data_IF_771877025343
#
_entry.id   IF_771877025343
#
_cell.length_a   1.000
_cell.length_b   1.000
_cell.length_c   1.000
_cell.angle_alpha   90.00
_cell.angle_beta   90.00
_cell.angle_gamma   90.00
#
_symmetry.space_group_name_H-M   'P 1'
#
loop_
_entity.id
_entity.type
_entity.pdbx_description
1 polymer ?
#
# COMPACT_ATOMS: atom_id res chain seq x y z
N UNK A 1 37.76 38.45 57.90
CA UNK A 1 37.43 36.86 56.59
C UNK A 1 36.45 37.83 55.71
N UNK A 2 36.93 38.46 54.84
CA UNK A 2 37.53 37.53 53.14
C UNK A 2 35.49 36.85 52.33
N UNK A 3 34.92 37.32 52.01
CA UNK A 3 34.45 37.24 50.44
C UNK A 3 34.37 38.28 49.44
N UNK A 4 34.86 38.78 48.78
CA UNK A 4 35.05 39.89 47.43
C UNK A 4 34.52 39.17 46.64
N UNK A 5 33.46 40.04 45.94
CA UNK A 5 33.04 39.72 44.16
C UNK A 5 33.13 41.00 43.96
N UNK A 6 34.08 41.68 43.35
CA UNK A 6 33.60 43.12 42.51
C UNK A 6 32.66 42.32 41.23
N UNK A 7 31.46 43.31 40.91
CA UNK A 7 31.08 43.24 39.56
C UNK A 7 31.70 44.33 39.09
N UNK A 8 32.57 44.27 38.40
CA UNK A 8 32.86 45.49 37.38
C UNK A 8 32.42 45.59 36.08
N UNK A 9 31.27 46.54 35.92
CA UNK A 9 30.86 47.67 34.92
C UNK A 9 31.94 48.35 33.87
N UNK A 10 32.33 47.52 33.13
CA UNK A 10 33.12 48.89 32.02
C UNK A 10 33.47 47.69 31.21
N UNK A 11 32.20 48.29 29.84
CA UNK A 11 32.63 47.95 28.21
C UNK A 11 31.32 48.22 27.54
N UNK A 12 31.61 49.10 27.17
CA UNK A 12 30.19 49.58 25.82
C UNK A 12 30.21 48.77 25.01
N UNK A 13 28.61 49.12 24.32
CA UNK A 13 28.03 48.54 22.85
C UNK A 13 27.77 47.12 22.23
N UNK A 14 26.72 46.98 23.01
CA UNK A 14 25.84 46.61 22.52
C UNK A 14 24.42 46.56 22.65
N UNK A 15 23.71 47.42 21.54
CA UNK A 15 21.91 47.06 21.98
C UNK A 15 21.30 45.84 21.31
N UNK A 16 21.11 45.17 22.69
CA UNK A 16 20.27 43.99 22.42
C UNK A 16 19.32 44.08 23.42
N UNK A 17 18.20 44.47 23.18
CA UNK A 17 16.66 44.43 24.15
C UNK A 17 16.33 42.96 24.78
N UNK A 18 17.54 42.87 25.88
CA UNK A 18 17.23 41.71 26.23
C UNK A 18 16.46 42.08 27.28
N UNK A 19 15.34 41.29 27.67
CA UNK A 19 14.27 41.31 28.40
C UNK A 19 14.85 40.79 29.48
N UNK A 20 15.31 41.29 30.24
CA UNK A 20 15.94 40.92 32.18
C UNK A 20 14.50 39.89 32.87
N UNK A 21 14.24 38.71 32.17
CA UNK A 21 13.81 37.76 33.13
C UNK A 21 14.21 37.82 34.54
N UNK A 22 13.84 38.03 35.00
CA UNK A 22 13.74 37.56 36.85
C UNK A 22 14.47 36.26 37.42
N UNK A 23 15.73 36.39 37.67
CA UNK A 23 15.81 35.08 38.14
C UNK A 23 15.37 34.53 39.56
N UNK A 24 14.71 33.83 40.01
CA UNK A 24 14.11 33.33 41.00
C UNK A 24 12.29 32.70 41.61
N UNK A 25 12.32 31.50 40.47
CA UNK A 25 11.44 30.66 40.98
C UNK A 25 11.26 29.62 40.35
N UNK A 26 12.17 28.66 39.84
CA UNK A 26 12.25 27.67 39.08
C UNK A 26 11.23 26.47 39.75
N UNK A 27 10.19 26.58 39.58
CA UNK A 27 8.99 25.71 39.75
C UNK A 27 9.07 24.78 39.24
N UNK A 28 8.82 23.26 39.67
CA UNK A 28 9.64 22.09 39.35
C UNK A 28 8.00 21.74 38.43
N UNK A 29 9.34 21.77 36.99
CA UNK A 29 8.30 21.56 35.31
C UNK A 29 7.61 20.27 36.23
N UNK A 30 7.84 19.22 36.97
CA UNK A 30 7.09 17.91 37.38
C UNK A 30 5.96 18.38 37.94
N UNK A 31 5.66 19.45 38.65
CA UNK A 31 4.52 19.32 39.68
C UNK A 31 3.02 19.37 38.76
N UNK A 32 3.04 20.26 37.60
CA UNK A 32 1.82 20.63 36.65
C UNK A 32 1.39 19.89 35.44
N UNK A 33 2.37 19.13 35.01
CA UNK A 33 2.24 18.22 34.17
C UNK A 33 1.16 17.24 34.77
N UNK A 34 0.72 16.92 36.02
CA UNK A 34 -0.25 15.76 36.42
C UNK A 34 -1.68 16.27 36.32
N UNK A 35 -2.26 17.29 35.62
CA UNK A 35 -3.34 17.47 35.16
C UNK A 35 -4.07 16.28 34.15
N UNK A 36 -5.09 15.38 34.70
CA UNK A 36 -5.63 14.55 34.32
C UNK A 36 -5.98 14.49 32.68
N UNK A 37 -6.56 15.85 32.28
CA UNK A 37 -7.05 16.36 30.81
C UNK A 37 -6.04 16.42 30.04
N UNK A 38 -5.36 17.21 30.47
CA UNK A 38 -3.79 17.39 30.01
C UNK A 38 -3.15 16.59 29.25
N UNK A 39 -2.93 15.11 30.45
CA UNK A 39 -2.08 14.06 30.13
C UNK A 39 -2.95 13.23 29.08
N UNK A 40 -4.06 13.50 28.99
CA UNK A 40 -5.00 12.22 28.11
C UNK A 40 -5.02 13.50 26.87
N UNK A 41 -4.99 14.82 26.99
CA UNK A 41 -5.37 15.44 25.37
C UNK A 41 -4.11 15.02 24.81
N UNK A 42 -2.57 15.17 25.63
CA UNK A 42 -0.80 14.63 25.34
C UNK A 42 -0.53 13.46 24.20
N UNK A 43 -0.99 12.67 25.34
CA UNK A 43 -0.98 11.51 24.77
C UNK A 43 -1.65 10.52 23.84
N UNK A 44 -3.13 11.45 23.27
CA UNK A 44 -3.57 11.63 22.44
C UNK A 44 -3.11 11.95 21.12
N UNK A 45 -2.90 13.17 21.10
CA UNK A 45 -1.89 13.70 20.49
C UNK A 45 -0.38 13.21 19.91
N UNK A 46 0.26 12.78 20.76
CA UNK A 46 1.32 11.82 20.87
C UNK A 46 1.28 10.44 19.78
N UNK A 47 0.09 9.54 19.94
CA UNK A 47 -0.35 8.43 19.31
C UNK A 47 -0.28 9.03 18.10
N UNK A 48 -1.66 10.36 17.65
CA UNK A 48 -1.36 11.16 16.59
C UNK A 48 -0.46 11.08 15.52
N UNK A 49 0.61 11.63 16.39
CA UNK A 49 1.69 12.39 15.73
C UNK A 49 2.75 11.27 15.51
N UNK A 50 2.73 10.08 15.72
CA UNK A 50 3.44 9.03 15.97
C UNK A 50 3.74 8.47 14.45
N UNK A 51 3.41 9.51 12.83
CA UNK A 51 3.90 9.40 11.61
C UNK A 51 5.55 10.44 11.39
N UNK A 52 5.21 11.72 12.71
CA UNK A 52 6.57 12.06 12.42
C UNK A 52 7.99 11.85 12.82
N UNK A 53 8.58 12.01 12.57
CA UNK A 53 10.15 11.79 13.24
C UNK A 53 10.16 12.08 14.93
N UNK A 54 10.74 11.13 15.32
CA UNK A 54 11.05 10.99 16.72
C UNK A 54 10.81 12.52 17.43
N UNK A 55 12.44 13.35 16.73
CA UNK A 55 12.25 14.42 17.17
C UNK A 55 11.65 15.66 17.08
N UNK A 56 11.14 16.07 15.85
CA UNK A 56 9.92 16.83 15.37
C UNK A 56 8.71 16.60 16.24
N UNK A 57 8.33 15.02 16.88
CA UNK A 57 7.37 14.84 17.71
C UNK A 57 7.12 15.08 19.06
N UNK A 58 8.45 15.82 19.58
CA UNK A 58 9.33 15.78 20.99
C UNK A 58 8.82 17.13 21.11
N UNK A 59 9.47 17.72 19.91
CA UNK A 59 9.38 19.15 19.60
C UNK A 59 8.33 19.82 19.48
N UNK A 60 7.55 19.04 18.70
CA UNK A 60 5.71 19.77 18.65
C UNK A 60 5.21 19.35 19.93
N UNK A 61 5.63 18.69 20.69
CA UNK A 61 4.93 17.96 22.18
C UNK A 61 5.62 18.90 23.29
N UNK A 62 6.27 19.76 23.07
CA UNK A 62 6.94 20.15 24.34
C UNK A 62 6.77 21.86 23.52
N UNK A 63 6.39 22.16 22.34
CA UNK A 63 5.84 23.56 21.70
C UNK A 63 4.14 23.58 22.84
N UNK A 64 3.26 22.19 22.49
CA UNK A 64 1.76 22.57 22.81
C UNK A 64 2.04 22.40 24.22
N UNK A 65 2.83 22.11 25.17
CA UNK A 65 2.95 21.87 26.55
C UNK A 65 3.37 23.49 26.96
N UNK A 66 3.90 23.77 26.09
CA UNK A 66 4.51 25.86 26.56
C UNK A 66 3.37 26.17 26.64
N UNK A 67 2.47 26.06 25.15
CA UNK A 67 1.22 26.90 25.09
C UNK A 67 0.28 26.59 26.01
N UNK A 68 0.03 25.90 26.19
CA UNK A 68 -1.03 25.30 27.34
C UNK A 68 -0.43 25.62 28.68
N UNK A 69 1.01 25.56 29.12
CA UNK A 69 1.20 26.35 30.34
C UNK A 69 1.50 28.10 30.78
N UNK A 70 1.78 28.52 28.96
CA UNK A 70 1.52 30.14 28.77
C UNK A 70 0.40 30.86 29.24
N UNK A 71 -1.07 29.67 28.72
CA UNK A 71 -2.21 30.06 28.90
C UNK A 71 -2.63 29.59 30.35
N UNK A 72 -2.29 28.85 31.20
CA UNK A 72 -2.94 28.29 32.11
C UNK A 72 -1.60 29.50 33.79
N UNK A 73 -2.12 30.10 34.37
CA UNK A 73 -1.47 30.57 35.45
C UNK A 73 -1.48 29.40 36.61
N UNK A 74 -0.84 29.27 37.49
CA UNK A 74 -0.61 28.07 38.33
C UNK A 74 -1.70 27.40 39.22
N UNK A 75 -2.69 28.71 39.78
CA UNK A 75 -3.73 28.72 40.08
C UNK A 75 -5.19 27.81 39.24
N UNK A 76 -5.18 28.05 37.96
CA UNK A 76 -6.13 27.94 37.10
C UNK A 76 -6.00 26.24 36.98
N UNK A 77 -5.02 25.49 37.40
CA UNK A 77 -4.06 23.96 37.24
C UNK A 77 -5.35 23.33 38.28
N UNK A 78 -6.18 24.05 39.09
CA UNK A 78 -7.27 23.25 39.92
C UNK A 78 -7.92 23.41 39.33
N UNK A 79 -8.58 24.48 38.47
CA UNK A 79 -9.92 24.46 37.92
C UNK A 79 -9.81 23.63 36.20
N UNK A 80 -10.63 22.58 36.46
CA UNK A 80 -10.98 21.45 35.15
C UNK A 80 -11.99 22.14 33.97
N UNK A 81 -12.72 23.50 34.36
CA UNK A 81 -13.39 23.98 33.22
C UNK A 81 -12.11 24.96 32.78
N UNK A 82 -11.50 25.65 33.60
CA UNK A 82 -10.53 26.30 32.55
C UNK A 82 -9.54 25.12 31.83
N UNK A 83 -9.26 24.61 32.15
CA UNK A 83 -8.05 23.94 31.45
C UNK A 83 -8.91 23.35 30.46
N UNK A 84 -10.22 22.58 30.10
CA UNK A 84 -10.60 22.21 29.16
C UNK A 84 -10.85 23.10 27.86
N UNK A 85 -11.18 24.61 28.37
CA UNK A 85 -11.68 25.68 27.62
C UNK A 85 -10.47 26.06 26.93
N UNK A 86 -9.03 25.95 27.93
CA UNK A 86 -7.57 25.86 26.76
C UNK A 86 -7.48 25.02 26.21
N UNK A 87 -7.97 23.52 26.43
CA UNK A 87 -7.82 22.72 25.45
C UNK A 87 -9.11 22.87 24.06
N UNK A 88 -9.87 23.13 24.56
CA UNK A 88 -11.17 23.52 23.32
C UNK A 88 -10.82 25.00 22.29
N UNK A 89 -10.15 25.25 22.74
CA UNK A 89 -9.24 26.18 21.47
C UNK A 89 -8.01 25.53 20.75
N UNK A 90 -7.13 24.60 21.06
CA UNK A 90 -6.19 24.00 20.47
C UNK A 90 -7.06 23.03 19.65
N UNK A 91 -8.02 22.79 19.63
CA UNK A 91 -9.53 21.92 19.04
C UNK A 91 -8.97 20.41 19.66
N UNK A 92 -9.52 19.27 18.52
CA UNK A 92 -9.61 18.39 19.09
C UNK A 92 -7.79 17.77 18.46
N UNK A 93 -7.15 16.77 19.13
CA UNK A 93 -5.80 16.39 18.79
C UNK A 93 -6.17 15.61 17.80
N UNK A 94 -6.55 14.89 17.32
CA UNK A 94 -6.60 14.24 15.93
C UNK A 94 -6.63 15.04 14.78
N UNK A 95 -7.54 16.65 15.12
CA UNK A 95 -7.77 17.52 13.86
C UNK A 95 -6.44 18.24 14.35
N UNK A 96 -6.08 18.41 14.89
CA UNK A 96 -4.09 19.56 15.20
C UNK A 96 -3.63 18.25 14.68
N UNK A 97 -3.46 17.37 15.00
CA UNK A 97 -2.38 16.48 14.58
C UNK A 97 -2.47 16.15 12.90
N UNK A 98 -3.97 16.37 12.58
CA UNK A 98 -3.63 15.97 11.30
C UNK A 98 -3.30 17.02 10.18
N UNK A 99 -2.95 18.45 10.90
CA UNK A 99 -2.51 19.56 10.19
C UNK A 99 -1.11 19.84 10.12
N UNK A 100 -0.52 19.10 11.51
CA UNK A 100 1.08 19.05 11.20
C UNK A 100 1.80 17.84 10.88
N UNK A 101 0.84 17.11 10.79
CA UNK A 101 1.38 15.75 9.96
C UNK A 101 1.00 16.09 8.36
N UNK A 102 0.30 16.54 8.01
CA UNK A 102 0.18 16.55 6.79
C UNK A 102 1.36 18.05 6.49
N UNK A 103 1.53 18.41 7.22
CA UNK A 103 2.86 19.56 6.79
C UNK A 103 3.90 19.19 6.32
N UNK A 104 4.76 18.27 7.69
CA UNK A 104 6.02 17.00 7.55
C UNK A 104 5.48 16.78 6.27
N UNK A 105 4.50 15.73 5.73
CA UNK A 105 4.16 14.99 4.54
C UNK A 105 4.60 15.74 3.49
N UNK A 106 4.01 17.21 3.02
CA UNK A 106 4.19 18.01 2.15
C UNK A 106 5.41 18.38 2.35
N UNK A 107 5.86 18.75 3.12
CA UNK A 107 7.84 18.89 2.57
C UNK A 107 8.50 17.73 1.98
N UNK A 108 8.11 16.47 3.36
CA UNK A 108 8.93 15.12 2.79
C UNK A 108 9.12 14.99 0.94
N UNK A 109 7.78 15.52 0.51
CA UNK A 109 7.40 15.16 -0.96
C UNK A 109 7.94 16.10 -1.74
N UNK A 110 7.74 17.25 -1.48
CA UNK A 110 8.31 18.44 -2.06
C UNK A 110 9.96 18.67 -2.00
N UNK A 111 10.37 18.16 -0.76
CA UNK A 111 12.14 18.80 -0.40
C UNK A 111 12.52 17.61 -0.24
N UNK A 112 12.01 16.84 0.20
CA UNK A 112 12.48 15.29 1.07
C UNK A 112 13.10 14.53 -0.62
N UNK A 113 14.06 13.65 -0.13
CA UNK A 113 15.10 12.74 -0.73
C UNK A 113 13.87 11.23 -1.34
N UNK A 114 13.99 11.08 -2.54
CA UNK A 114 13.47 9.93 -2.90
C UNK A 114 13.67 8.34 -1.97
N UNK A 115 14.10 8.31 -1.14
CA UNK A 115 14.42 7.24 0.19
C UNK A 115 13.64 7.12 1.22
N UNK A 116 13.41 8.48 1.52
CA UNK A 116 12.39 9.06 2.52
C UNK A 116 11.05 9.09 2.03
N UNK A 117 10.65 9.50 0.85
CA UNK A 117 9.13 9.10 0.29
C UNK A 117 8.94 7.69 0.22
N UNK A 118 10.43 6.76 -0.18
CA UNK A 118 9.74 5.26 -0.17
C UNK A 118 9.91 5.19 1.43
N UNK A 119 10.72 5.21 2.06
CA UNK A 119 10.29 4.76 3.28
C UNK A 119 9.23 5.36 4.55
N UNK A 120 8.68 6.71 3.67
CA UNK A 120 7.10 6.91 4.29
C UNK A 120 5.84 6.04 3.51
N UNK A 121 6.10 5.43 2.31
CA UNK A 121 5.29 4.37 1.64
C UNK A 121 4.92 3.24 2.57
N UNK A 122 6.49 2.65 2.39
CA UNK A 122 6.34 1.21 3.62
C UNK A 122 6.28 1.01 4.95
N UNK A 123 5.60 2.82 5.61
CA UNK A 123 5.41 2.76 6.93
C UNK A 123 3.73 2.77 6.74
N UNK A 124 3.49 3.74 5.55
CA UNK A 124 1.83 3.75 5.53
C UNK A 124 0.95 3.21 4.78
N UNK A 125 1.50 2.47 3.58
CA UNK A 125 0.78 1.62 2.53
C UNK A 125 1.00 0.32 3.06
N UNK A 126 2.02 -0.23 3.70
CA UNK A 126 2.85 -1.58 4.04
C UNK A 126 1.55 -2.05 4.29
N UNK A 127 1.02 -1.79 5.44
CA UNK A 127 0.05 -2.36 6.43
C UNK A 127 -1.24 -2.55 5.58
N UNK A 128 -1.84 -1.58 5.09
CA UNK A 128 -3.27 -2.04 4.24
C UNK A 128 -2.43 -2.45 2.89
N UNK A 129 -1.81 -2.32 2.33
CA UNK A 129 -1.56 -3.42 1.24
C UNK A 129 -1.55 -5.15 1.97
N UNK A 130 -1.08 -5.77 2.98
CA UNK A 130 -0.84 -7.09 3.70
C UNK A 130 -1.99 -7.35 3.84
N UNK A 131 -3.05 -6.44 4.37
CA UNK A 131 -4.25 -6.62 4.88
C UNK A 131 -5.26 -6.93 3.44
N UNK A 132 -5.19 -5.97 2.62
CA UNK A 132 -5.67 -6.95 1.56
C UNK A 132 -5.28 -8.04 0.89
N UNK A 133 -4.14 -8.11 0.87
CA UNK A 133 -3.28 -9.19 0.41
C UNK A 133 -3.56 -10.54 1.41
N UNK A 134 -3.85 -10.17 2.58
CA UNK A 134 -4.41 -11.63 3.10
C UNK A 134 -5.57 -11.94 3.17
N UNK A 135 -6.75 -10.99 3.22
CA UNK A 135 -8.01 -11.04 3.42
C UNK A 135 -8.41 -11.46 1.67
N UNK A 136 -7.66 -11.33 0.26
CA UNK A 136 -8.25 -11.48 -0.68
C UNK A 136 -7.31 -13.44 -1.10
N UNK A 137 -6.38 -13.50 -0.05
CA UNK A 137 -5.72 -14.95 0.00
C UNK A 137 -6.72 -15.67 0.34
N UNK A 138 -7.28 -15.31 1.42
CA UNK A 138 -8.28 -16.16 2.49
C UNK A 138 -9.30 -16.55 1.54
N UNK A 139 -9.92 -15.89 0.81
CA UNK A 139 -11.21 -15.98 0.24
C UNK A 139 -11.04 -16.85 -0.89
N UNK A 140 -9.43 -16.53 -1.63
CA UNK A 140 -9.49 -17.60 -2.74
C UNK A 140 -8.76 -18.53 -2.56
N UNK A 141 -7.84 -19.33 -1.41
CA UNK A 141 -7.80 -20.15 -0.52
C UNK A 141 -9.49 -20.81 -0.20
N UNK A 142 -10.50 -20.05 0.58
CA UNK A 142 -11.55 -21.13 0.62
C UNK A 142 -11.99 -21.18 -0.66
N UNK A 143 -12.18 -21.10 -1.83
CA UNK A 143 -12.59 -21.37 -2.97
C UNK A 143 -11.64 -22.60 -3.38
N UNK A 144 -10.72 -22.68 -2.89
CA UNK A 144 -9.29 -23.74 -3.40
C UNK A 144 -9.91 -24.66 -2.08
N UNK A 145 -10.04 -24.66 -0.72
CA UNK A 145 -10.48 -25.45 0.17
C UNK A 145 -11.49 -26.25 0.00
N UNK A 146 -12.42 -25.14 -0.35
CA UNK A 146 -14.02 -25.91 -1.09
C UNK A 146 -14.07 -26.92 -1.81
N UNK A 147 -13.09 -26.99 -3.39
CA UNK A 147 -12.89 -27.96 -4.37
C UNK A 147 -12.31 -29.31 -3.37
N UNK A 148 -10.85 -29.13 -2.67
CA UNK A 148 -10.71 -29.96 -1.68
C UNK A 148 -11.44 -30.43 -1.00
N UNK A 149 -12.27 -29.71 -0.43
CA UNK A 149 -13.46 -30.12 0.71
C UNK A 149 -13.91 -31.59 0.08
N UNK A 150 -14.54 -31.47 -1.50
CA UNK A 150 -15.48 -32.44 -2.24
C UNK A 150 -14.58 -33.67 -2.00
N UNK A 151 -13.34 -33.52 -2.20
CA UNK A 151 -12.33 -34.76 -2.48
C UNK A 151 -12.27 -35.33 -1.07
N UNK A 152 -11.64 -34.78 0.11
CA UNK A 152 -12.05 -35.11 1.36
C UNK A 152 -13.18 -36.51 1.66
N UNK A 153 -14.37 -35.28 1.23
CA UNK A 153 -15.79 -36.11 1.52
C UNK A 153 -15.64 -37.49 0.68
N UNK A 154 -15.68 -37.20 -0.27
CA UNK A 154 -15.29 -38.80 -1.23
C UNK A 154 -14.58 -39.29 -0.51
N UNK A 155 -13.46 -39.17 0.83
CA UNK A 155 -12.65 -40.59 0.88
C UNK A 155 -11.37 -40.11 0.10
N UNK A 156 -11.16 -38.96 -0.57
CA UNK A 156 -10.20 -39.43 -1.72
C UNK A 156 -8.70 -39.17 -1.32
N UNK A 157 -8.81 -38.25 -0.12
CA UNK A 157 -7.23 -37.24 0.20
C UNK A 157 -7.37 -36.98 1.39
N UNK A 158 -6.47 -37.39 2.29
CA UNK A 158 -6.19 -36.99 3.79
C UNK A 158 -6.53 -35.73 4.33
N UNK A 159 -6.60 -35.14 5.29
CA UNK A 159 -6.70 -33.89 5.43
C UNK A 159 -5.68 -33.19 5.57
N UNK A 160 -4.65 -34.08 6.07
CA UNK A 160 -2.93 -33.42 6.24
C UNK A 160 -2.51 -33.27 4.28
N UNK A 161 -2.81 -33.88 3.45
CA UNK A 161 -2.75 -33.99 1.99
C UNK A 161 -2.94 -32.69 1.60
N UNK A 162 -4.55 -32.30 1.85
CA UNK A 162 -5.10 -31.02 1.67
C UNK A 162 -4.31 -29.62 1.94
N UNK A 163 -3.85 -30.28 3.22
CA UNK A 163 -3.47 -28.63 4.09
C UNK A 163 -2.26 -28.46 3.33
N UNK A 164 -1.25 -29.26 3.06
CA UNK A 164 -0.29 -28.96 2.00
C UNK A 164 -0.02 -28.72 0.69
N UNK A 165 -1.34 -29.03 -0.10
CA UNK A 165 -1.56 -28.78 -1.51
C UNK A 165 -2.00 -27.61 -1.28
N UNK A 166 -3.05 -27.13 -0.35
CA UNK A 166 -3.23 -25.82 0.03
C UNK A 166 -2.14 -24.56 0.00
N UNK A 167 -1.23 -25.17 0.97
CA UNK A 167 0.52 -24.36 0.96
C UNK A 167 0.61 -24.21 0.30
N UNK A 168 1.22 -25.15 -1.22
CA UNK A 168 1.68 -24.79 -1.88
C UNK A 168 1.22 -24.07 -2.99
N UNK A 169 -0.13 -23.89 -3.22
CA UNK A 169 -0.66 -22.90 -4.08
C UNK A 169 -0.60 -21.74 -3.65
N UNK A 170 -0.33 -20.97 -2.22
CA UNK A 170 -0.16 -19.99 -2.03
C UNK A 170 0.49 -19.29 -2.63
N UNK A 171 1.93 -19.32 -3.32
CA UNK A 171 2.97 -18.67 -4.34
C UNK A 171 1.62 -18.12 -5.93
N UNK A 172 0.93 -18.93 -6.44
CA UNK A 172 0.26 -18.89 -7.27
C UNK A 172 -0.78 -17.63 -6.56
N UNK A 173 -1.75 -17.52 -5.68
CA UNK A 173 -2.54 -16.79 -5.40
C UNK A 173 -1.62 -15.55 -5.26
N UNK A 174 -0.72 -15.44 -4.22
CA UNK A 174 -0.44 -14.30 -3.81
C UNK A 174 0.32 -13.26 -5.45
N UNK A 175 0.57 -14.06 -6.76
CA UNK A 175 0.61 -13.52 -7.98
C UNK A 175 -0.40 -13.01 -8.54
N UNK A 176 -1.65 -13.40 -8.23
CA UNK A 176 -2.96 -13.16 -8.90
C UNK A 176 -3.37 -11.86 -7.90
N UNK A 177 -3.57 -12.01 -6.85
CA UNK A 177 -3.69 -11.08 -5.63
C UNK A 177 -2.94 -9.92 -5.23
N UNK A 178 -1.55 -9.48 -5.84
CA UNK A 178 -0.81 -8.45 -5.43
C UNK A 178 -1.00 -7.74 -6.48
N UNK A 179 -1.90 -7.51 -7.77
CA UNK A 179 -1.92 -6.27 -8.54
C UNK A 179 -3.27 -5.37 -7.97
N UNK A 180 -4.00 -5.98 -7.35
CA UNK A 180 -5.37 -5.35 -6.16
C UNK A 180 -4.41 -5.01 -4.92
N UNK A 181 -3.58 -5.76 -4.27
CA UNK A 181 -2.92 -4.93 -3.16
C UNK A 181 -2.45 -3.57 -3.63
N UNK A 182 -1.46 -3.61 -4.51
CA UNK A 182 -0.73 -2.41 -5.21
C UNK A 182 -1.49 -1.66 -4.97
N UNK A 183 -3.06 -1.62 -6.16
CA UNK A 183 -3.86 -0.39 -6.35
C UNK A 183 -4.57 0.39 -4.61
N UNK A 184 -4.56 -0.70 -4.08
CA UNK A 184 -5.06 -0.27 -2.60
C UNK A 184 -3.96 0.33 -1.29
N UNK A 185 -2.87 -0.34 -1.79
CA UNK A 185 -1.86 0.48 -1.05
C UNK A 185 -1.42 1.55 -1.84
N UNK A 186 -1.06 1.56 -3.09
CA UNK A 186 -0.55 2.91 -3.79
C UNK A 186 -1.94 4.33 -3.65
N UNK A 187 -3.22 3.56 -3.71
CA UNK A 187 -4.50 4.47 -3.64
C UNK A 187 -4.45 5.49 -2.13
N UNK A 188 -4.27 4.78 -1.29
CA UNK A 188 -4.20 4.70 0.26
C UNK A 188 -3.20 5.83 0.66
N UNK A 189 -1.71 5.59 -0.07
CA UNK A 189 -0.59 6.39 0.14
C UNK A 189 -0.88 7.75 -0.45
N UNK A 190 -1.02 7.62 -1.86
CA UNK A 190 -1.74 8.81 -2.53
C UNK A 190 -2.49 9.87 -1.75
N UNK A 191 -4.02 9.48 -1.28
CA UNK A 191 -4.71 10.02 -0.88
C UNK A 191 -4.51 10.58 0.58
N UNK A 192 -3.69 9.46 1.62
CA UNK A 192 -3.28 10.64 2.66
C UNK A 192 -2.45 11.38 2.72
N UNK A 193 -0.83 11.43 1.32
CA UNK A 193 -0.10 12.04 1.22
C UNK A 193 -0.82 13.68 0.81
N UNK A 194 -1.80 13.08 -0.03
CA UNK A 194 -3.04 14.84 -0.56
C UNK A 194 -3.64 14.91 0.27
N UNK A 195 -4.66 14.36 0.95
CA UNK A 195 -5.97 14.59 1.14
C UNK A 195 -6.15 15.17 2.48
N UNK A 196 -4.62 15.74 3.07
CA UNK A 196 -4.88 16.85 4.35
C UNK A 196 -4.69 17.95 3.54
N UNK A 197 -4.82 18.52 2.76
CA UNK A 197 -4.36 20.13 2.43
C UNK A 197 -5.49 20.63 0.80
N UNK A 198 -5.55 21.50 1.05
CA UNK A 198 -5.78 22.51 0.24
C UNK A 198 -5.18 22.14 -1.23
N UNK A 199 -3.77 22.43 -1.24
CA UNK A 199 -3.18 22.70 -2.21
C UNK A 199 -2.84 21.10 -2.39
N UNK A 200 -3.67 20.06 -2.94
CA UNK A 200 -3.22 18.74 -3.86
C UNK A 200 -2.74 19.11 -5.32
N UNK A 201 -3.40 19.68 -5.62
CA UNK A 201 -3.22 20.31 -7.27
C UNK A 201 -1.48 20.73 -7.44
N UNK A 202 -0.89 21.50 -6.34
CA UNK A 202 1.01 21.70 -6.48
C UNK A 202 1.32 20.10 -6.89
N UNK A 203 1.17 18.92 -5.62
CA UNK A 203 1.84 17.88 -5.22
C UNK A 203 1.54 16.86 -6.55
N UNK A 204 0.28 16.67 -6.91
CA UNK A 204 0.10 16.06 -7.99
C UNK A 204 1.06 16.28 -9.50
N UNK A 205 1.00 17.49 -9.65
CA UNK A 205 2.15 17.95 -10.49
C UNK A 205 3.67 17.58 -10.63
N UNK A 206 4.09 17.18 -8.95
CA UNK A 206 4.97 16.99 -8.79
C UNK A 206 5.78 15.34 -9.74
N UNK A 207 6.75 15.78 -10.35
CA UNK A 207 7.83 14.35 -10.74
C UNK A 207 8.11 13.36 -9.83
N UNK A 208 8.20 13.70 -8.97
CA UNK A 208 8.76 12.91 -7.73
C UNK A 208 7.48 11.99 -7.24
N UNK A 209 6.41 12.08 -6.81
CA UNK A 209 5.23 11.88 -6.31
C UNK A 209 5.10 10.45 -7.49
N UNK A 210 5.30 10.55 -8.85
CA UNK A 210 5.13 10.01 -9.53
C UNK A 210 5.69 8.73 -9.90
N UNK A 211 7.56 9.39 -9.76
CA UNK A 211 8.18 8.38 -9.74
C UNK A 211 8.37 7.37 -8.48
N UNK A 212 8.07 7.93 -7.48
CA UNK A 212 7.81 6.35 -6.03
C UNK A 212 6.61 6.06 -6.54
N UNK A 213 5.56 6.21 -7.35
CA UNK A 213 4.68 5.40 -7.43
C UNK A 213 4.62 4.32 -8.26
N UNK A 214 5.90 5.00 -9.46
CA UNK A 214 6.30 3.99 -10.88
C UNK A 214 7.12 3.21 -10.08
N UNK A 215 7.98 3.92 -9.32
CA UNK A 215 8.82 2.82 -8.24
C UNK A 215 8.93 1.53 -7.92
N UNK A 216 7.55 1.87 -6.65
CA UNK A 216 6.51 1.03 -6.14
C UNK A 216 6.15 0.06 -7.55
N UNK A 217 5.62 0.29 -8.20
CA UNK A 217 4.83 -0.62 -9.72
C UNK A 217 5.70 -1.46 -9.62
N UNK A 218 6.86 -1.11 -10.25
CA UNK A 218 8.22 -2.05 -10.98
C UNK A 218 8.56 -2.83 -9.81
N UNK A 219 9.04 -2.11 -8.56
CA UNK A 219 9.59 -3.02 -7.31
C UNK A 219 8.19 -4.36 -7.19
N UNK A 220 6.85 -3.91 -7.39
CA UNK A 220 6.30 -4.96 -7.12
C UNK A 220 6.31 -6.22 -8.44
N UNK A 221 6.18 -5.61 -9.22
CA UNK A 221 6.35 -6.10 -11.13
C UNK A 221 7.73 -7.33 -10.61
N UNK A 222 8.95 -7.13 -10.35
CA UNK A 222 9.78 -7.43 -10.19
C UNK A 222 9.78 -8.61 -9.33
N UNK A 223 9.18 -7.77 -7.96
CA UNK A 223 9.11 -9.38 -7.18
C UNK A 223 8.21 -10.68 -7.27
N UNK A 224 7.33 -10.01 -7.96
CA UNK A 224 5.81 -10.87 -7.94
C UNK A 224 6.38 -11.51 -9.68
N UNK A 225 7.67 -11.25 -10.66
CA UNK A 225 7.70 -12.00 -11.68
C UNK A 225 8.87 -12.85 -11.26
N UNK A 226 9.56 -12.92 -10.09
CA UNK A 226 10.42 -13.83 -8.88
C UNK A 226 9.80 -14.90 -8.66
N UNK A 227 8.84 -14.38 -7.85
CA UNK A 227 7.82 -15.34 -7.32
C UNK A 227 6.98 -16.59 -8.47
N UNK A 228 6.49 -15.81 -9.92
CA UNK A 228 6.08 -16.60 -10.64
C UNK A 228 6.80 -17.54 -11.20
N UNK A 229 8.16 -16.85 -11.60
CA UNK A 229 9.24 -18.00 -12.65
C UNK A 229 9.83 -18.69 -11.99
N UNK A 230 10.54 -18.79 -10.98
CA UNK A 230 11.01 -19.48 -9.84
C UNK A 230 9.91 -20.81 -8.84
N UNK A 231 9.08 -19.60 -7.92
CA UNK A 231 8.77 -20.39 -6.88
C UNK A 231 7.19 -21.10 -7.00
N UNK A 232 6.65 -20.34 -8.06
CA UNK A 232 4.88 -21.16 -8.48
C UNK A 232 5.23 -22.44 -8.99
N UNK A 233 6.40 -22.53 -10.00
CA UNK A 233 6.66 -23.86 -11.10
C UNK A 233 7.27 -24.93 -10.12
N UNK A 234 7.73 -24.27 -8.83
CA UNK A 234 8.46 -25.11 -8.12
C UNK A 234 7.50 -26.00 -6.87
N UNK A 235 6.78 -24.87 -6.63
CA UNK A 235 5.45 -25.48 -5.47
C UNK A 235 4.57 -26.17 -6.43
N UNK A 236 4.10 -25.90 -7.67
CA UNK A 236 3.14 -26.81 -8.65
C UNK A 236 4.04 -28.08 -8.82
N UNK A 237 5.36 -28.64 -8.81
CA UNK A 237 5.67 -29.74 -8.87
C UNK A 237 5.37 -30.42 -7.69
N UNK A 238 6.00 -29.78 -6.26
CA UNK A 238 4.86 -30.48 -5.06
C UNK A 238 3.74 -31.20 -5.16
N UNK A 239 3.08 -30.37 -5.19
CA UNK A 239 1.51 -30.53 -5.79
C UNK A 239 1.64 -31.97 -6.55
N UNK A 240 1.93 -32.05 -7.81
CA UNK A 240 1.95 -32.92 -8.87
C UNK A 240 2.61 -34.68 -8.72
N UNK A 241 3.90 -33.86 -7.53
CA UNK A 241 4.37 -35.20 -6.52
C UNK A 241 3.26 -35.96 -5.76
N UNK A 242 2.76 -34.96 -4.81
CA UNK A 242 1.62 -35.43 -3.79
C UNK A 242 0.51 -36.54 -4.69
N UNK A 243 0.25 -35.71 -5.69
CA UNK A 243 -0.85 -36.25 -6.30
C UNK A 243 -0.88 -37.42 -7.52
N UNK A 244 0.71 -37.92 -7.71
CA UNK A 244 0.99 -38.88 -8.52
C UNK A 244 1.27 -40.12 -7.30
N UNK A 245 1.76 -39.94 -6.34
CA UNK A 245 1.92 -40.87 -5.60
C UNK A 245 0.85 -41.43 -4.48
N UNK A 246 -0.37 -40.46 -4.38
CA UNK A 246 -1.69 -41.01 -4.18
C UNK A 246 -2.49 -41.59 -5.18
N UNK A 247 -1.99 -41.83 -6.44
CA UNK A 247 -2.72 -41.90 -7.85
C UNK A 247 -2.13 -43.79 -7.85
N UNK A 248 -0.70 -43.57 -7.28
CA UNK A 248 -0.12 -44.99 -8.10
C UNK A 248 -0.29 -45.79 -6.35
N UNK A 249 -0.49 -45.19 -5.22
CA UNK A 249 -1.25 -46.32 -4.14
C UNK A 249 -2.37 -46.51 -4.76
N UNK A 250 -3.42 -45.84 -5.17
CA UNK A 250 -4.72 -46.34 -5.52
C UNK A 250 -4.63 -47.24 -6.40
N UNK A 251 -3.81 -46.69 -7.79
CA UNK A 251 -4.40 -47.45 -9.02
C UNK A 251 -3.16 -49.13 -8.88
N UNK A 252 -2.44 -49.55 -7.47
CA UNK A 252 -2.09 -50.89 -6.82
C UNK A 252 -3.35 -51.04 -5.99
N UNK A 253 -4.41 -50.30 -5.69
CA UNK A 253 -5.52 -51.19 -4.89
C UNK A 253 -6.83 -51.28 -5.83
N UNK A 254 -6.88 -50.95 -6.93
CA UNK A 254 -8.01 -50.42 -8.22
C UNK A 254 -7.20 -51.38 -8.87
N UNK A 255 -7.22 -52.63 -9.12
CA UNK A 255 -6.72 -53.35 -10.36
C UNK A 255 -7.74 -52.93 -11.14
N UNK A 256 -7.35 -52.14 -12.95
CA UNK A 256 -7.88 -52.32 -13.92
C UNK A 256 -8.55 -50.51 -13.85
N UNK A 257 -7.88 -49.69 -14.52
CA UNK A 257 -7.97 -48.76 -15.71
C UNK A 257 -6.65 -48.35 -15.95
N UNK A 258 -5.88 -48.17 -17.42
CA UNK A 258 -5.13 -46.99 -17.63
C UNK A 258 -5.41 -45.47 -17.52
N UNK A 259 -5.22 -44.78 -16.40
CA UNK A 259 -5.97 -43.44 -16.30
C UNK A 259 -4.30 -42.71 -17.55
N UNK A 260 -5.16 -42.22 -18.70
CA UNK A 260 -4.75 -41.59 -20.01
C UNK A 260 -4.39 -39.72 -19.23
N UNK A 261 -3.49 -39.88 -17.78
CA UNK A 261 -2.89 -38.68 -17.85
C UNK A 261 -2.10 -38.32 -19.33
N UNK A 262 -2.00 -37.51 -20.05
CA UNK A 262 -0.89 -36.98 -20.72
C UNK A 262 -0.17 -36.16 -20.05
N UNK A 263 1.01 -36.76 -19.80
CA UNK A 263 2.39 -36.13 -19.16
C UNK A 263 2.84 -34.64 -19.12
N UNK A 264 1.68 -34.20 -20.29
CA UNK A 264 1.94 -32.47 -20.90
C UNK A 264 1.49 -31.54 -19.51
N UNK A 265 2.68 -31.08 -18.51
CA UNK A 265 2.68 -30.02 -18.10
C UNK A 265 1.99 -29.09 -18.33
N UNK A 266 1.28 -28.24 -18.17
CA UNK A 266 0.62 -26.75 -18.36
C UNK A 266 1.36 -25.96 -18.74
N UNK A 267 1.64 -24.94 -18.98
CA UNK A 267 2.30 -24.11 -19.80
C UNK A 267 2.67 -23.02 -18.70
N UNK A 268 1.59 -23.21 -17.96
CA UNK A 268 1.44 -22.08 -16.55
C UNK A 268 2.32 -22.60 -15.34
N UNK A 269 2.11 -23.95 -15.20
CA UNK A 269 3.43 -24.42 -14.12
C UNK A 269 5.12 -24.33 -14.67
N UNK A 270 5.33 -24.67 -16.29
CA UNK A 270 6.18 -24.34 -16.17
C UNK A 270 7.17 -23.46 -16.25
N UNK A 271 8.83 -23.08 -15.77
CA UNK A 271 9.80 -21.98 -15.91
C UNK A 271 9.15 -21.15 -17.10
N UNK A 272 9.64 -19.80 -17.59
CA UNK A 272 9.50 -19.16 -18.63
C UNK A 272 10.42 -19.85 -19.63
N UNK A 273 11.86 -19.93 -19.30
CA UNK A 273 13.00 -20.52 -20.15
C UNK A 273 12.21 -22.06 -20.75
N UNK A 274 12.01 -23.12 -19.59
CA UNK A 274 11.06 -23.79 -20.26
C UNK A 274 9.95 -24.11 -21.09
N UNK A 275 8.85 -22.70 -20.83
CA UNK A 275 8.05 -22.84 -21.39
C UNK A 275 7.94 -22.37 -22.84
N UNK A 276 9.11 -21.51 -22.95
CA UNK A 276 9.66 -21.16 -24.17
C UNK A 276 10.13 -22.36 -25.42
N UNK A 277 11.10 -23.26 -24.39
CA UNK A 277 11.60 -24.48 -25.77
C UNK A 277 10.28 -25.01 -25.95
N UNK A 278 9.70 -25.89 -24.85
CA UNK A 278 8.28 -26.34 -25.02
C UNK A 278 7.73 -26.09 -26.33
N UNK A 279 7.06 -24.27 -26.31
CA UNK A 279 6.26 -24.00 -27.56
C UNK A 279 7.81 -24.14 -28.83
N UNK A 280 8.35 -24.01 -28.57
CA UNK A 280 9.69 -24.22 -30.22
C UNK A 280 9.24 -25.37 -30.71
N UNK A 281 9.81 -26.57 -29.58
CA UNK A 281 9.51 -28.22 -29.81
C UNK A 281 8.27 -28.71 -30.61
N UNK A 282 6.59 -28.15 -29.80
CA UNK A 282 5.91 -28.70 -30.47
C UNK A 282 5.52 -28.78 -32.23
N UNK A 283 5.24 -29.64 -32.65
CA UNK A 283 4.41 -30.02 -34.11
C UNK A 283 3.13 -28.78 -34.11
N UNK A 284 2.96 -28.35 -35.29
CA UNK A 284 1.86 -27.72 -35.65
C UNK A 284 0.66 -27.95 -35.67
N UNK A 285 0.16 -27.77 -34.04
CA UNK A 285 -1.79 -28.01 -34.03
C UNK A 285 -1.83 -26.82 -33.67
N UNK A 286 -2.30 -25.61 -34.63
CA UNK A 286 -2.58 -24.20 -35.25
C UNK A 286 -3.18 -23.87 -33.75
N UNK A 287 -4.56 -24.62 -33.31
CA UNK A 287 -5.54 -23.88 -31.92
C UNK A 287 -4.49 -24.34 -30.70
N UNK A 288 -3.91 -25.09 -30.39
CA UNK A 288 -3.30 -25.51 -29.09
C UNK A 288 -2.01 -25.08 -29.21
N UNK A 289 -1.66 -24.20 -30.00
CA UNK A 289 -0.33 -23.73 -30.22
C UNK A 289 -0.66 -22.00 -29.72
N UNK A 290 -2.00 -21.61 -30.13
CA UNK A 290 -2.15 -20.34 -29.77
C UNK A 290 -2.68 -19.83 -28.51
N UNK A 291 -3.55 -21.06 -27.74
CA UNK A 291 -3.51 -20.49 -26.31
C UNK A 291 -2.52 -20.86 -25.43
N UNK A 292 -1.55 -22.10 -25.91
CA UNK A 292 -0.29 -22.01 -25.62
C UNK A 292 0.55 -20.88 -25.49
N UNK A 293 0.46 -20.29 -26.51
CA UNK A 293 1.34 -18.77 -27.04
C UNK A 293 1.09 -17.43 -25.94
N UNK A 294 -0.38 -17.90 -26.09
CA UNK A 294 -1.00 -16.73 -25.19
C UNK A 294 -0.99 -16.46 -23.81
N UNK A 295 -1.13 -18.16 -23.22
CA UNK A 295 -0.61 -18.26 -21.83
C UNK A 295 0.52 -18.39 -21.29
N UNK A 296 1.75 -18.66 -22.10
CA UNK A 296 3.18 -17.74 -22.21
C UNK A 296 3.43 -16.27 -21.75
N UNK A 297 2.49 -15.53 -22.60
CA UNK A 297 3.19 -14.11 -22.70
C UNK A 297 2.11 -13.34 -21.31
N UNK A 298 0.77 -14.52 -21.11
CA UNK A 298 0.14 -13.77 -19.96
C UNK A 298 0.98 -13.45 -18.42
N UNK A 299 2.29 -15.07 -18.60
CA UNK A 299 2.74 -14.87 -17.52
C UNK A 299 4.30 -13.46 -17.48
N UNK A 300 4.07 -12.90 -18.29
CA UNK A 300 4.84 -11.48 -18.46
C UNK A 300 3.64 -10.25 -18.00
N UNK A 301 2.55 -10.37 -18.41
CA UNK A 301 1.82 -9.41 -18.10
C UNK A 301 1.29 -9.52 -16.88
N UNK A 302 1.34 -10.64 -16.25
CA UNK A 302 0.37 -10.52 -14.73
C UNK A 302 1.27 -9.84 -14.00
N UNK A 303 2.79 -10.13 -13.44
CA UNK A 303 3.39 -9.46 -13.06
C UNK A 303 3.86 -7.52 -13.23
N UNK A 304 3.59 -7.26 -14.43
CA UNK A 304 3.32 -6.03 -15.10
C UNK A 304 2.28 -5.14 -14.75
N UNK A 305 0.97 -6.30 -14.21
CA UNK A 305 -0.24 -5.53 -13.78
C UNK A 305 0.19 -4.85 -12.60
N UNK A 306 1.01 -5.31 -11.93
CA UNK A 306 1.48 -4.25 -10.61
C UNK A 306 1.96 -2.61 -11.05
N UNK A 307 2.46 -2.50 -12.19
CA UNK A 307 2.61 -1.54 -12.52
C UNK A 307 1.32 -0.29 -12.77
N UNK A 308 0.47 -0.98 -13.64
CA UNK A 308 -1.12 -0.30 -14.26
C UNK A 308 -1.60 -0.34 -13.00
N UNK A 309 -1.92 -1.20 -12.22
CA UNK A 309 -2.05 -0.76 -10.74
C UNK A 309 -1.79 0.58 -9.87
N UNK A 310 -0.85 0.09 -9.77
CA UNK A 310 0.30 1.30 -8.89
C UNK A 310 -0.49 2.68 -9.61
N UNK A 311 0.16 2.45 -11.14
CA UNK A 311 -0.86 4.22 -11.63
C UNK A 311 -2.12 4.53 -11.70
N UNK A 312 -3.05 3.27 -11.50
CA UNK A 312 -4.75 3.55 -11.67
C UNK A 312 -5.06 3.39 -9.60
N UNK A 313 -3.79 3.01 -8.56
CA UNK A 313 -3.88 3.15 -7.59
C UNK A 313 -3.98 4.97 -7.25
N UNK A 314 -2.62 5.06 -7.90
CA UNK A 314 -2.56 6.92 -7.74
C UNK A 314 -3.44 7.63 -8.00
N UNK A 315 -3.72 7.54 -9.58
CA UNK A 315 -5.10 8.25 -10.22
C UNK A 315 -6.26 8.54 -9.36
N UNK A 316 -6.44 7.07 -8.75
CA UNK A 316 -7.73 6.95 -7.49
C UNK A 316 -7.39 7.84 -5.98
N UNK A 317 -6.25 7.07 -5.80
CA UNK A 317 -5.54 8.39 -4.93
C UNK A 317 -5.96 9.77 -4.99
N UNK A 318 -5.57 10.73 -5.73
CA UNK A 318 -5.55 11.88 -6.23
C UNK A 318 -7.56 12.43 -6.16
N UNK A 319 -8.09 11.40 -7.02
CA UNK A 319 -9.73 11.65 -7.29
C UNK A 319 -9.96 11.73 -5.82
N UNK A 320 -9.63 10.78 -4.69
CA UNK A 320 -10.22 11.04 -3.63
C UNK A 320 -9.84 12.49 -2.69
N UNK A 321 -7.99 12.71 -3.11
CA UNK A 321 -7.93 13.64 -2.34
C UNK A 321 -8.60 15.16 -2.57
N UNK A 322 -8.97 15.39 -3.88
CA UNK A 322 -9.19 16.20 -4.67
C UNK A 322 -11.31 16.63 -4.34
N UNK A 323 -11.79 15.65 -3.56
CA UNK A 323 -13.10 15.75 -2.94
C UNK A 323 -13.87 15.74 -3.88
N UNK A 324 -13.78 15.03 -5.19
CA UNK A 324 -14.67 14.92 -6.18
C UNK A 324 -15.50 13.61 -5.40
N UNK A 325 -15.12 12.32 -4.75
CA UNK A 325 -16.18 11.98 -4.20
C UNK A 325 -16.22 11.53 -2.52
N UNK A 326 -16.67 12.31 -2.10
CA UNK A 326 -16.87 12.33 -0.20
C UNK A 326 -18.53 10.98 0.12
N UNK A 327 -18.28 9.83 -0.17
CA UNK A 327 -17.63 8.98 0.75
C UNK A 327 -16.30 8.34 0.86
N UNK A 328 -15.34 8.18 1.70
CA UNK A 328 -14.37 7.93 1.89
C UNK A 328 -13.90 6.53 1.36
N UNK A 329 -14.71 5.51 1.88
CA UNK A 329 -14.59 4.33 1.62
C UNK A 329 -15.38 3.01 1.08
N UNK A 330 -16.33 3.86 0.77
CA UNK A 330 -17.39 3.11 -0.47
C UNK A 330 -16.92 3.43 -2.14
N UNK A 331 -16.27 4.42 -2.56
CA UNK A 331 -15.94 4.90 -3.78
C UNK A 331 -14.30 3.67 -3.86
N UNK A 332 -13.60 3.66 -2.68
CA UNK A 332 -12.22 2.81 -2.61
C UNK A 332 -12.22 1.31 -2.69
N UNK A 333 -13.22 0.91 -2.02
CA UNK A 333 -13.70 -0.67 -2.11
C UNK A 333 -14.56 -0.72 -3.08
N UNK A 334 -15.31 -0.21 -3.74
CA UNK A 334 -16.32 -0.41 -4.81
C UNK A 334 -15.55 0.05 -6.21
N UNK A 335 -15.15 1.30 -6.14
CA UNK A 335 -14.20 1.39 -7.32
C UNK A 335 -12.99 0.60 -7.60
N UNK A 336 -12.38 0.32 -6.76
CA UNK A 336 -11.52 -0.48 -6.43
C UNK A 336 -12.30 -1.73 -6.92
N UNK A 337 -13.55 -2.50 -6.43
CA UNK A 337 -13.97 -4.02 -7.09
C UNK A 337 -14.45 -4.30 -8.16
N UNK A 338 -14.82 -3.04 -8.55
CA UNK A 338 -15.12 -2.63 -9.80
C UNK A 338 -14.25 -2.85 -10.67
N UNK A 339 -13.08 -1.99 -10.81
CA UNK A 339 -12.22 -2.40 -11.57
C UNK A 339 -11.75 -3.24 -11.49
N UNK A 340 -11.05 -4.36 -10.57
CA UNK A 340 -10.98 -5.47 -10.40
C UNK A 340 -11.82 -6.14 -11.22
N UNK A 341 -12.96 -6.24 -10.78
CA UNK A 341 -14.01 -7.27 -11.62
C UNK A 341 -13.40 -7.00 -13.23
N UNK A 342 -13.76 -5.94 -13.63
CA UNK A 342 -13.45 -4.99 -15.05
C UNK A 342 -11.94 -5.44 -15.41
N UNK A 343 -11.38 -5.81 -15.16
CA UNK A 343 -9.61 -6.18 -15.50
C UNK A 343 -10.32 -7.67 -15.53
N UNK A 344 -10.39 -8.21 -14.82
CA UNK A 344 -10.47 -9.37 -14.70
C UNK A 344 -11.77 -10.20 -16.34
N UNK A 345 -12.66 -9.35 -16.56
CA UNK A 345 -13.21 -9.56 -17.60
C UNK A 345 -12.62 -9.29 -19.02
N UNK A 346 -11.69 -7.93 -18.77
CA UNK A 346 -10.92 -7.94 -20.03
C UNK A 346 -10.09 -9.03 -20.33
N UNK A 347 -9.29 -9.90 -19.24
CA UNK A 347 -8.57 -10.62 -19.20
C UNK A 347 -9.32 -12.30 -19.92
N UNK A 348 -10.32 -12.33 -19.20
CA UNK A 348 -11.52 -13.42 -19.70
C UNK A 348 -11.87 -13.15 -21.40
N UNK A 349 -12.12 -12.42 -21.86
CA UNK A 349 -12.47 -11.45 -23.26
C UNK A 349 -11.10 -12.13 -23.90
N UNK A 350 -10.00 -11.42 -23.55
CA UNK A 350 -8.80 -11.50 -24.40
C UNK A 350 -8.55 -12.97 -24.48
N UNK A 351 -8.20 -13.94 -23.73
CA UNK A 351 -8.57 -15.36 -23.71
C UNK A 351 -9.22 -16.09 -24.45
N UNK A 352 -10.71 -15.02 -25.13
CA UNK A 352 -11.72 -15.90 -25.79
C UNK A 352 -10.67 -16.08 -27.09
N UNK A 353 -11.40 -17.62 -27.64
CA UNK A 353 -10.78 -18.30 -28.66
C UNK A 353 -11.32 -17.45 -29.90
N UNK A 354 -11.98 -16.66 -29.89
CA UNK A 354 -12.48 -15.61 -30.94
C UNK A 354 -11.57 -14.78 -31.03
N UNK A 355 -10.99 -13.49 -29.54
CA UNK A 355 -10.29 -12.91 -29.90
C UNK A 355 -8.81 -13.08 -30.95
N UNK A 356 -8.22 -14.52 -29.88
CA UNK A 356 -6.82 -15.10 -30.00
C UNK A 356 -6.99 -15.42 -31.24
N UNK A 357 -8.01 -15.87 -32.12
CA UNK A 357 -7.60 -16.26 -33.69
C UNK A 357 -7.63 -14.74 -34.59
N UNK A 358 -8.69 -13.67 -34.09
CA UNK A 358 -8.36 -12.48 -34.93
C UNK A 358 -7.53 -11.76 -34.78
N UNK A 359 -6.55 -11.50 -33.83
CA UNK A 359 -5.82 -10.64 -33.10
C UNK A 359 -4.29 -11.35 -33.15
N UNK A 360 -3.37 -10.35 -32.89
CA UNK A 360 -1.53 -10.54 -32.34
C UNK A 360 -1.84 -10.74 -31.03
N UNK A 361 -1.46 -12.11 -30.56
CA UNK A 361 -1.36 -13.07 -29.32
C UNK A 361 -1.16 -12.11 -28.03
N UNK A 362 0.14 -11.31 -28.83
CA UNK A 362 1.08 -10.40 -27.67
C UNK A 362 0.19 -9.67 -27.32
N UNK A 363 -0.15 -8.48 -28.50
CA UNK A 363 -1.11 -7.45 -27.92
C UNK A 363 -1.94 -7.62 -26.78
N UNK A 364 -3.00 -8.46 -27.03
CA UNK A 364 -4.28 -9.39 -26.50
C UNK A 364 -3.96 -9.78 -24.96
N UNK A 365 -2.80 -10.18 -24.61
CA UNK A 365 -1.60 -11.03 -23.78
C UNK A 365 -1.47 -9.55 -22.69
N UNK A 366 -1.31 -8.24 -22.96
CA UNK A 366 -0.98 -7.16 -22.74
C UNK A 366 -2.55 -6.37 -22.38
N UNK A 367 -3.45 -6.51 -23.41
CA UNK A 367 -4.35 -5.67 -23.68
C UNK A 367 -4.87 -5.14 -22.23
N UNK A 368 -5.18 -6.13 -21.15
CA UNK A 368 -5.98 -5.57 -19.94
C UNK A 368 -5.22 -4.46 -19.26
N UNK A 369 -4.08 -4.18 -19.38
CA UNK A 369 -3.32 -3.51 -18.84
C UNK A 369 -2.77 -2.55 -19.07
N UNK A 370 -2.75 -2.23 -20.62
CA UNK A 370 -2.37 -1.38 -21.48
C UNK A 370 -3.96 -0.48 -21.36
N UNK A 371 -5.12 -1.20 -21.11
CA UNK A 371 -6.30 -0.51 -20.74
C UNK A 371 -6.24 0.35 -19.61
N UNK A 372 -6.17 -0.60 -18.41
CA UNK A 372 -6.21 0.14 -17.11
C UNK A 372 -5.30 1.71 -17.33
N UNK A 373 -4.36 1.01 -17.53
CA UNK A 373 -2.90 1.80 -17.91
C UNK A 373 -3.53 3.07 -18.36
N UNK A 374 -4.27 3.04 -19.58
CA UNK A 374 -4.37 3.95 -20.33
C UNK A 374 -5.64 5.02 -19.81
N UNK A 375 -6.54 4.68 -19.41
CA UNK A 375 -7.35 4.78 -18.50
C UNK A 375 -6.88 5.88 -17.40
N UNK A 376 -6.08 5.37 -16.63
CA UNK A 376 -5.03 5.86 -15.33
C UNK A 376 -4.37 7.70 -15.95
N UNK A 377 -3.35 7.60 -17.25
CA UNK A 377 -3.20 8.58 -17.79
C UNK A 377 -4.30 9.32 -18.29
N UNK A 378 -5.59 9.13 -18.70
CA UNK A 378 -6.27 9.93 -19.48
C UNK A 378 -6.80 11.45 -18.32
N UNK A 379 -7.16 10.14 -17.29
CA UNK A 379 -7.24 10.99 -16.21
C UNK A 379 -6.51 11.85 -15.60
N UNK A 380 -5.45 11.37 -15.23
CA UNK A 380 -4.25 12.09 -14.41
C UNK A 380 -3.79 13.42 -15.64
N UNK A 381 -3.80 13.07 -17.05
CA UNK A 381 -3.82 14.30 -17.87
C UNK A 381 -4.80 15.38 -17.86
N UNK A 382 -5.81 14.95 -17.53
CA UNK A 382 -6.97 15.56 -17.31
C UNK A 382 -6.80 16.69 -16.21
N UNK A 383 -6.46 16.12 -15.18
CA UNK A 383 -6.29 16.42 -13.95
C UNK A 383 -5.19 17.91 -13.48
N UNK A 384 -3.86 17.07 -14.74
CA UNK A 384 -2.77 17.41 -14.40
C UNK A 384 -2.79 19.53 -15.38
N UNK A 385 -3.41 19.26 -16.85
CA UNK A 385 -3.96 20.30 -17.48
C UNK A 385 -5.01 21.00 -17.16
N UNK A 386 -5.53 20.47 -16.17
CA UNK A 386 -6.99 21.20 -15.49
C UNK A 386 -6.49 22.91 -14.95
N UNK A 387 -7.26 23.64 -15.30
CA UNK A 387 -7.17 25.32 -14.85
C UNK A 387 -6.55 24.95 -13.40
N UNK A 388 -5.30 26.19 -13.09
CA UNK A 388 -4.98 26.66 -11.54
C UNK A 388 -6.14 27.04 -11.19
N UNK A 389 -5.88 26.62 -9.69
CA UNK A 389 -7.32 27.23 -9.05
C UNK A 389 -6.73 28.60 -8.92
N UNK A 390 -7.31 29.51 -9.59
CA UNK A 390 -7.30 31.06 -9.24
C UNK A 390 -6.99 31.13 -7.93
N UNK A 391 -6.06 31.74 -7.31
CA UNK A 391 -5.51 31.93 -5.86
C UNK A 391 -6.78 32.60 -5.15
N UNK A 392 -7.20 32.66 -4.89
CA UNK A 392 -8.04 33.36 -4.03
C UNK A 392 -7.62 34.33 -3.58
N UNK A 393 -7.35 35.53 -3.93
CA UNK A 393 -6.73 36.97 -3.55
C UNK A 393 -7.89 37.55 -2.56
N UNK A 394 -8.21 36.92 -1.26
CA UNK A 394 -8.34 38.14 -0.32
C UNK A 394 -7.19 38.48 0.30
#
# INVERSE_FOLDING_TARGET
MKYSRECDWSGSNFQTSSIILCKGQKLPMKSVTHHPQITRYLSQLEKELKILPPEEREDTLKEIRSHIFEQLQPEDFADDERVQAVLNRLGAPKSYARSLVGEHLQDVIEHGAMPTQFALFMKQAMLPMLGVTLLFTGLMLSNTAFIFAELISQGKIGWETTFWMLFWNLPAILVVVSPIAVLFGVALYVYRSLGLRSEWNKLVRSFKLWGVILGIGLGCSGFIFILQDQIVPFANQQTVRILKDMMQTRAQQEQKAPLFFSEQKDIRQMGSVEAYHYLKTQPEGVKKQIREQYDFYTKFSLPLSNLSSALLGGMIGVLMASGLFQPLYTLVVLGGMLTILFWYQLYALSASDYWLNAHNIVWMSFLPDLVLAGVALLVLTGIWLGPKPESQTE
#
